data_IF_042130232519
#
_entry.id   IF_042130232519
#
_cell.length_a   1.000
_cell.length_b   1.000
_cell.length_c   1.000
_cell.angle_alpha   90.00
_cell.angle_beta   90.00
_cell.angle_gamma   90.00
#
_symmetry.space_group_name_H-M   'P 1'
#
loop_
_entity.id
_entity.type
_entity.pdbx_description
1 polymer ?
#
# COMPACT_ATOMS: atom_id res chain seq x y z
N UNK A 1 -10.15 1.99 10.40
CA UNK A 1 -8.67 3.06 10.32
C UNK A 1 -8.81 4.21 9.68
N UNK A 2 -8.55 5.44 10.11
CA UNK A 2 -8.26 6.51 9.64
C UNK A 2 -7.12 6.64 8.16
N UNK A 3 -7.15 6.31 7.06
CA UNK A 3 -6.38 6.46 6.31
C UNK A 3 -5.55 8.12 5.70
N UNK A 4 -4.63 8.34 6.24
CA UNK A 4 -3.95 9.18 5.86
C UNK A 4 -2.30 9.12 5.14
N UNK A 5 -2.05 10.09 4.85
CA UNK A 5 -0.68 10.34 3.82
C UNK A 5 0.53 9.79 4.47
N UNK A 6 0.60 9.02 5.89
CA UNK A 6 1.75 8.83 6.50
C UNK A 6 1.50 7.29 6.82
N UNK A 7 0.33 6.66 6.89
CA UNK A 7 -0.07 5.49 6.78
C UNK A 7 0.37 4.71 5.69
N UNK A 8 1.26 3.79 5.32
CA UNK A 8 1.93 2.60 5.13
C UNK A 8 0.79 1.85 4.36
N UNK A 9 1.69 1.47 3.02
CA UNK A 9 0.53 0.63 2.21
C UNK A 9 0.70 -0.59 2.87
N UNK A 10 1.45 -0.90 4.06
CA UNK A 10 1.43 -2.14 4.80
C UNK A 10 -0.07 -2.24 5.60
N UNK A 11 0.04 -1.10 6.28
CA UNK A 11 -0.91 -1.55 7.28
C UNK A 11 -2.31 -0.94 6.43
N UNK A 12 -2.54 -0.26 5.15
CA UNK A 12 -3.93 -0.57 4.42
C UNK A 12 -3.86 -1.36 4.01
N UNK A 13 -3.34 -2.82 3.03
CA UNK A 13 -3.31 -4.15 3.25
C UNK A 13 -3.59 -5.08 3.83
N UNK A 14 -3.00 -4.73 5.38
CA UNK A 14 -3.05 -5.48 6.83
C UNK A 14 -5.03 -5.39 6.90
N UNK A 15 -5.42 -4.21 6.85
CA UNK A 15 -6.81 -3.82 7.42
C UNK A 15 -7.53 -4.02 6.29
N UNK A 16 -7.36 -3.54 4.71
CA UNK A 16 -7.93 -3.84 3.57
C UNK A 16 -7.26 -4.79 2.66
N UNK A 17 -7.52 -6.34 2.50
CA UNK A 17 -6.62 -6.82 2.20
C UNK A 17 -7.37 -7.22 0.44
N UNK A 18 -8.35 -6.51 -0.03
CA UNK A 18 -8.92 -6.07 -1.00
C UNK A 18 -7.97 -4.86 -2.22
N UNK A 19 -7.69 -3.99 -0.67
CA UNK A 19 -6.73 -2.96 -1.59
C UNK A 19 -5.74 -3.23 -2.39
N UNK A 20 -5.28 -4.46 -2.30
CA UNK A 20 -4.44 -5.48 -3.16
C UNK A 20 -4.70 -4.93 -4.36
N UNK A 21 -5.55 -5.10 -5.11
CA UNK A 21 -5.90 -4.66 -6.68
C UNK A 21 -5.55 -3.54 -6.92
N UNK A 22 -6.28 -2.77 -6.04
CA UNK A 22 -5.96 -1.19 -6.34
C UNK A 22 -4.82 -0.77 -6.39
N UNK A 23 -3.74 -1.16 -5.80
CA UNK A 23 -2.43 -0.88 -5.22
C UNK A 23 -1.64 -1.79 -6.94
N UNK A 24 -2.34 -2.62 -7.32
CA UNK A 24 -1.43 -3.35 -8.63
C UNK A 24 -1.72 -2.70 -9.97
N UNK A 25 -3.33 -2.53 -9.91
CA UNK A 25 -3.54 -1.34 -11.12
C UNK A 25 -2.93 -0.16 -10.98
N UNK A 26 -2.39 0.54 -9.95
CA UNK A 26 -1.84 1.88 -9.92
C UNK A 26 -0.46 1.81 -9.85
N UNK A 27 0.40 -0.32 -10.44
CA UNK A 27 1.54 -0.29 -10.37
C UNK A 27 2.25 0.10 -9.07
N UNK A 28 1.13 0.08 -8.18
CA UNK A 28 2.22 0.58 -6.87
C UNK A 28 1.93 -0.73 -5.71
N UNK A 29 2.50 -1.46 -6.17
CA UNK A 29 2.68 -2.97 -6.11
C UNK A 29 3.57 -3.79 -6.90
N UNK A 30 4.93 -3.65 -6.67
CA UNK A 30 5.83 -4.69 -7.11
C UNK A 30 6.01 -5.46 -6.07
N UNK A 31 5.66 -6.92 -6.53
CA UNK A 31 6.11 -8.41 -5.88
C UNK A 31 7.46 -8.63 -5.70
N UNK A 32 8.52 -8.10 -6.28
CA UNK A 32 9.94 -7.97 -6.19
C UNK A 32 10.28 -6.55 -5.00
N UNK A 33 9.72 -5.67 -5.28
CA UNK A 33 10.78 -4.64 -4.34
C UNK A 33 9.55 -4.74 -2.89
N UNK A 34 10.48 -5.00 -2.01
CA UNK A 34 9.81 -5.05 -0.83
C UNK A 34 9.78 -3.93 -0.21
N UNK A 35 10.37 -2.69 -0.55
CA UNK A 35 9.91 -1.19 -0.12
C UNK A 35 8.83 -0.74 -0.04
N UNK A 36 7.74 -1.59 -1.01
CA UNK A 36 6.28 -0.68 -1.62
C UNK A 36 5.73 -1.09 -0.17
N UNK A 37 5.80 -2.11 0.70
CA UNK A 37 5.35 -2.42 1.97
C UNK A 37 5.34 -1.23 2.61
N UNK A 38 6.58 -0.37 2.68
CA UNK A 38 6.90 0.36 3.77
C UNK A 38 6.74 1.91 3.16
N UNK A 39 6.90 1.68 2.12
CA UNK A 39 6.34 3.10 1.25
C UNK A 39 4.83 3.80 1.98
N UNK A 40 4.61 5.40 2.37
CA UNK A 40 3.42 5.72 2.63
C UNK A 40 2.79 6.27 1.23
N UNK A 41 1.76 6.42 1.58
CA UNK A 41 1.12 7.12 0.20
C UNK A 41 1.58 7.89 -0.54
N UNK A 42 2.20 8.70 0.02
CA UNK A 42 2.63 10.07 -0.70
C UNK A 42 4.21 9.82 -1.18
N UNK A 43 4.91 9.10 -0.66
CA UNK A 43 6.41 9.43 -0.95
C UNK A 43 6.93 7.74 -1.55
#
# INVERSE_FOLDING_TARGET
MVVDKNTTINEILNTYPEAIKFFNEKQMSCSSCFAVKFDTLEN
#
